data_IF_152793202735
#
_entry.id   IF_152793202735
#
_cell.length_a   1.000
_cell.length_b   1.000
_cell.length_c   1.000
_cell.angle_alpha   90.00
_cell.angle_beta   90.00
_cell.angle_gamma   90.00
#
_symmetry.space_group_name_H-M   'P 1'
#
loop_
_entity.id
_entity.type
_entity.pdbx_description
1 polymer ?
#
# COMPACT_ATOMS: atom_id res chain seq x y z
N UNK A 1 13.68 2.08 1.48
CA UNK A 1 12.01 2.40 0.75
C UNK A 1 10.75 1.70 2.22
N UNK A 2 10.07 2.86 2.72
CA UNK A 2 9.46 2.71 3.87
C UNK A 2 8.09 1.01 3.49
N UNK A 3 8.52 0.16 4.19
CA UNK A 3 8.29 -1.20 3.79
C UNK A 3 7.22 -1.31 5.24
N UNK A 4 7.41 -0.57 6.05
CA UNK A 4 6.34 -0.80 7.65
C UNK A 4 6.34 0.61 8.07
N UNK A 5 5.10 1.02 8.72
CA UNK A 5 4.87 2.31 9.36
C UNK A 5 3.93 2.10 10.42
N UNK A 6 3.79 2.73 11.84
CA UNK A 6 3.34 2.63 12.55
C UNK A 6 2.17 3.71 12.79
N UNK A 7 0.56 3.19 13.36
CA UNK A 7 -0.65 4.42 13.21
C UNK A 7 -1.18 4.17 14.51
N UNK A 8 -0.70 4.80 15.98
CA UNK A 8 -1.07 4.83 17.18
C UNK A 8 -1.74 5.75 17.55
N UNK A 9 -2.49 6.83 16.27
CA UNK A 9 -3.35 7.86 16.81
C UNK A 9 -4.69 7.54 17.07
N UNK A 10 -5.04 7.53 17.63
CA UNK A 10 -6.83 7.23 18.15
C UNK A 10 -7.72 8.02 16.31
N UNK A 11 -8.68 7.30 16.16
CA UNK A 11 -9.75 7.69 15.08
C UNK A 11 -9.84 8.96 15.08
N UNK A 12 -10.23 9.33 16.73
CA UNK A 12 -11.02 10.72 17.00
C UNK A 12 -10.26 11.63 16.50
N UNK A 13 -8.76 11.68 16.97
CA UNK A 13 -7.54 12.58 16.62
C UNK A 13 -7.77 12.84 15.33
N UNK A 14 -7.29 11.78 14.74
CA UNK A 14 -7.46 11.62 12.66
C UNK A 14 -8.75 12.56 12.14
N UNK A 15 -9.71 12.06 12.64
CA UNK A 15 -10.99 12.73 12.16
C UNK A 15 -10.89 14.08 12.58
N UNK A 16 -10.52 14.85 13.60
CA UNK A 16 -10.36 16.02 14.36
C UNK A 16 -9.09 16.38 13.15
N UNK A 17 -8.20 16.21 12.98
CA UNK A 17 -6.84 16.10 12.17
C UNK A 17 -7.16 16.78 11.02
N UNK A 18 -7.81 15.65 9.97
CA UNK A 18 -8.20 15.53 8.67
C UNK A 18 -9.55 16.47 8.52
N UNK A 19 -10.27 16.71 9.51
CA UNK A 19 -11.86 17.34 9.29
C UNK A 19 -12.65 16.70 8.15
N UNK A 20 -12.34 14.92 8.96
CA UNK A 20 -13.06 14.55 7.82
C UNK A 20 -14.67 14.74 8.13
N UNK A 21 -15.49 14.67 7.46
CA UNK A 21 -16.92 14.14 7.41
C UNK A 21 -18.06 12.70 7.44
N UNK A 22 -17.11 11.99 6.88
CA UNK A 22 -17.79 10.88 6.41
C UNK A 22 -16.49 9.83 7.24
N UNK A 23 -17.09 8.80 8.00
CA UNK A 23 -15.97 7.40 8.35
C UNK A 23 -17.03 5.79 7.78
N UNK A 24 -16.30 5.45 7.16
CA UNK A 24 -16.39 4.03 6.74
C UNK A 24 -15.67 3.22 7.14
N UNK A 25 -14.93 3.25 8.40
CA UNK A 25 -14.74 2.25 9.71
C UNK A 25 -14.91 2.31 10.66
N UNK A 26 -15.39 1.31 11.06
CA UNK A 26 -15.48 0.94 12.67
C UNK A 26 -14.81 1.69 13.64
N UNK A 27 -14.65 0.90 15.02
CA UNK A 27 -13.72 1.14 15.87
C UNK A 27 -12.17 0.94 15.37
N UNK A 28 -11.23 1.82 15.02
CA UNK A 28 -10.05 1.84 14.56
C UNK A 28 -8.77 1.36 15.58
N UNK A 29 -8.35 0.41 15.71
CA UNK A 29 -7.44 0.02 17.22
C UNK A 29 -6.20 0.62 16.76
N UNK A 30 -5.21 1.10 17.13
CA UNK A 30 -4.01 1.51 17.18
C UNK A 30 -3.11 0.33 16.50
N UNK A 31 -2.21 0.82 15.16
CA UNK A 31 -1.56 -0.42 14.59
C UNK A 31 -0.35 0.16 15.12
N UNK A 32 0.41 -0.89 15.52
CA UNK A 32 1.77 -0.36 15.66
C UNK A 32 2.91 -0.96 14.68
N UNK A 33 2.43 -2.15 13.88
CA UNK A 33 3.15 -1.92 12.51
C UNK A 33 2.25 -2.52 11.57
N UNK A 34 2.19 -1.29 10.35
CA UNK A 34 1.16 -1.74 9.19
C UNK A 34 2.37 -2.37 7.81
N UNK A 35 2.22 -3.57 7.59
CA UNK A 35 2.93 -4.08 6.74
C UNK A 35 2.31 -4.13 5.01
N UNK A 36 3.08 -4.03 3.93
CA UNK A 36 2.43 -4.15 2.52
C UNK A 36 1.54 -5.52 2.97
N UNK A 37 0.55 -4.91 2.40
CA UNK A 37 -0.82 -5.92 1.93
C UNK A 37 -2.25 -6.05 3.26
N UNK A 38 -1.50 -5.04 4.44
CA UNK A 38 -2.49 -5.33 5.50
C UNK A 38 -3.44 -3.92 5.13
N UNK A 39 -4.97 -3.87 5.62
CA UNK A 39 -5.72 -2.82 5.29
C UNK A 39 -5.21 -1.78 6.89
N UNK A 40 -4.77 -0.69 6.35
CA UNK A 40 -4.80 0.68 6.98
C UNK A 40 -5.74 1.97 6.52
N UNK A 41 -5.92 2.64 7.55
CA UNK A 41 -6.95 3.63 7.45
C UNK A 41 -5.72 4.88 6.50
N UNK A 42 -7.32 5.16 5.80
CA UNK A 42 -6.44 6.28 4.63
C UNK A 42 -7.46 7.61 4.43
N UNK A 43 -7.27 8.87 4.73
CA UNK A 43 -8.07 9.63 4.28
C UNK A 43 -8.23 9.97 3.12
N UNK A 44 -9.46 9.96 2.07
CA UNK A 44 -9.22 10.33 0.65
C UNK A 44 -10.72 11.54 0.78
N UNK A 45 -10.89 12.29 -0.20
CA UNK A 45 -11.93 12.39 -1.01
C UNK A 45 -13.08 11.84 -1.38
N UNK A 46 -14.19 11.53 -1.09
CA UNK A 46 -15.54 11.57 -1.25
C UNK A 46 -16.41 12.31 -1.85
N UNK A 47 -17.83 11.56 -2.21
CA UNK A 47 -19.03 12.52 -2.42
C UNK A 47 -19.24 13.86 -2.36
N UNK A 48 -19.38 13.89 -0.56
CA UNK A 48 -19.63 14.87 0.20
C UNK A 48 -18.53 15.35 1.00
N UNK A 49 -17.14 15.11 0.97
CA UNK A 49 -16.20 15.68 1.61
C UNK A 49 -14.87 14.59 1.78
N UNK A 50 -14.32 15.09 2.74
CA UNK A 50 -12.93 14.18 3.58
C UNK A 50 -13.50 12.40 3.98
N UNK A 51 -12.92 11.71 3.65
CA UNK A 51 -13.80 10.11 4.15
C UNK A 51 -12.81 9.56 4.85
N UNK A 52 -12.50 9.08 5.73
CA UNK A 52 -11.79 7.95 6.64
C UNK A 52 -12.22 6.65 6.36
N UNK A 53 -11.48 6.12 5.47
CA UNK A 53 -11.54 4.17 4.89
C UNK A 53 -10.42 3.77 5.23
N UNK A 54 -10.49 2.14 5.75
CA UNK A 54 -9.39 1.46 5.31
C UNK A 54 -9.10 1.32 3.73
N UNK A 55 -7.93 0.83 3.80
CA UNK A 55 -7.93 0.51 2.07
C UNK A 55 -6.29 -0.43 2.28
N UNK A 56 -6.49 -1.10 1.15
CA UNK A 56 -5.14 -2.45 1.24
C UNK A 56 -3.69 -1.47 1.16
N UNK A 57 -2.72 -1.79 1.89
CA UNK A 57 -1.31 -1.27 0.77
C UNK A 57 -0.93 -1.84 -0.05
N UNK A 58 -0.86 -1.57 -1.08
CA UNK A 58 -0.21 -1.57 -2.28
C UNK A 58 -1.25 -1.44 -3.70
N UNK A 59 -0.77 -0.91 -4.16
CA UNK A 59 -1.14 -0.40 -5.89
C UNK A 59 -1.29 -1.27 -6.46
N UNK A 60 -1.73 -2.26 -7.65
CA UNK A 60 -1.86 -2.64 -8.98
C UNK A 60 -0.62 -2.92 -9.73
N UNK A 61 0.18 -3.79 -9.68
CA UNK A 61 1.40 -4.03 -10.54
C UNK A 61 1.17 -3.55 -11.63
N UNK A 62 2.21 -2.95 -12.60
CA UNK A 62 2.34 -2.92 -14.12
C UNK A 62 2.22 -4.37 -14.37
N UNK A 63 1.46 -4.70 -15.92
CA UNK A 63 1.76 -5.42 -16.66
C UNK A 63 3.34 -6.13 -16.73
N UNK A 64 4.10 -5.33 -17.02
CA UNK A 64 5.56 -5.18 -17.11
C UNK A 64 6.15 -5.82 -15.57
N UNK A 65 5.77 -5.83 -14.85
CA UNK A 65 6.48 -6.31 -13.46
C UNK A 65 6.14 -7.77 -13.41
N UNK A 66 4.39 -7.77 -13.39
CA UNK A 66 4.29 -9.07 -13.25
C UNK A 66 4.62 -9.97 -14.26
N UNK A 67 5.16 -9.63 -15.19
CA UNK A 67 5.54 -10.49 -16.77
C UNK A 67 7.15 -10.94 -16.14
N UNK A 68 8.36 -9.98 -15.69
CA UNK A 68 9.54 -9.72 -15.31
C UNK A 68 9.54 -10.87 -13.87
N UNK A 69 8.33 -10.69 -12.67
CA UNK A 69 8.60 -11.67 -11.42
C UNK A 69 7.92 -12.94 -12.22
N UNK A 70 7.10 -13.00 -13.20
CA UNK A 70 6.80 -14.72 -13.71
C UNK A 70 8.29 -15.23 -14.36
N UNK A 71 9.30 -14.71 -15.31
CA UNK A 71 10.33 -14.98 -15.66
C UNK A 71 11.04 -15.48 -15.04
N UNK A 72 11.09 -14.42 -13.88
CA UNK A 72 12.36 -14.95 -12.70
C UNK A 72 12.05 -16.44 -12.34
N UNK A 73 10.48 -16.88 -12.06
CA UNK A 73 10.04 -17.84 -10.99
C UNK A 73 9.54 -18.78 -12.27
N UNK A 74 9.64 -18.96 -13.53
CA UNK A 74 10.05 -19.80 -14.69
C UNK A 74 11.21 -20.37 -14.74
N UNK A 75 11.96 -19.09 -14.89
CA UNK A 75 14.10 -19.63 -14.96
C UNK A 75 13.99 -20.43 -13.41
N UNK A 76 13.46 -20.35 -12.52
CA UNK A 76 13.92 -20.77 -11.00
C UNK A 76 13.41 -22.29 -10.97
N UNK A 77 12.04 -23.03 -11.72
CA UNK A 77 11.39 -23.66 -12.22
C UNK A 77 12.29 -24.70 -13.00
N UNK A 78 12.88 -24.23 -13.98
CA UNK A 78 13.44 -24.86 -15.09
C UNK A 78 14.71 -25.22 -14.82
N UNK A 79 15.17 -24.43 -13.64
CA UNK A 79 16.57 -24.88 -12.94
C UNK A 79 16.55 -25.80 -12.09
N UNK A 80 15.06 -26.40 -11.95
CA UNK A 80 14.58 -27.37 -10.78
C UNK A 80 14.69 -28.60 -11.86
N UNK A 81 14.52 -28.34 -13.09
CA UNK A 81 13.80 -29.45 -14.07
C UNK A 81 12.41 -29.46 -13.83
N UNK A 82 12.15 -28.84 -13.46
CA UNK A 82 10.35 -28.71 -13.76
C UNK A 82 9.75 -28.15 -14.95
N UNK A 83 8.98 -28.55 -15.59
CA UNK A 83 8.31 -27.66 -16.81
C UNK A 83 7.41 -26.89 -16.21
N UNK A 84 7.43 -25.93 -17.35
CA UNK A 84 7.30 -24.19 -17.23
C UNK A 84 5.95 -23.87 -18.20
N UNK A 85 4.58 -23.98 -18.19
CA UNK A 85 3.66 -23.37 -18.78
C UNK A 85 3.46 -22.01 -18.37
N UNK A 86 4.55 -21.08 -19.22
CA UNK A 86 4.45 -19.59 -19.35
C UNK A 86 3.45 -18.84 -18.58
N UNK A 87 1.95 -19.05 -19.37
CA UNK A 87 0.60 -18.50 -19.77
C UNK A 87 0.05 -18.64 -18.37
N UNK A 88 0.37 -19.92 -18.27
CA UNK A 88 -0.74 -20.43 -17.26
C UNK A 88 0.23 -19.88 -15.74
N UNK A 89 1.75 -19.96 -15.60
CA UNK A 89 2.41 -19.17 -14.75
C UNK A 89 2.05 -17.73 -14.28
N UNK A 90 2.10 -16.91 -15.60
CA UNK A 90 1.63 -15.68 -15.59
C UNK A 90 0.33 -15.01 -15.15
N UNK A 91 -0.49 -16.23 -15.47
CA UNK A 91 -2.23 -16.18 -15.04
C UNK A 91 -2.32 -16.30 -13.52
N UNK A 92 -1.54 -16.93 -13.04
CA UNK A 92 -1.40 -17.39 -11.46
C UNK A 92 -0.10 -16.51 -11.04
N UNK A 93 0.25 -15.54 -11.19
CA UNK A 93 1.56 -14.93 -10.62
C UNK A 93 0.93 -13.95 -10.02
N UNK A 94 1.33 -14.09 -8.28
CA UNK A 94 0.81 -13.18 -7.17
C UNK A 94 0.72 -11.92 -7.58
N UNK A 95 -0.44 -10.98 -6.90
CA UNK A 95 -0.17 -9.18 -7.30
C UNK A 95 -0.08 -9.19 -5.92
N UNK A 96 1.69 -9.09 -5.95
CA UNK A 96 2.09 -8.32 -4.31
C UNK A 96 1.49 -6.92 -4.21
N UNK A 97 1.19 -5.99 -4.92
CA UNK A 97 1.09 -4.45 -5.21
C UNK A 97 2.63 -4.05 -4.62
N UNK A 98 2.43 -2.69 -5.74
CA UNK A 98 2.97 -1.73 -5.39
C UNK A 98 3.21 -0.78 -4.14
N UNK A 99 4.09 -0.71 -2.96
CA UNK A 99 4.01 -0.14 -1.98
C UNK A 99 4.29 1.44 -2.08
N UNK A 100 5.17 1.56 -3.12
CA UNK A 100 6.12 2.82 -3.39
C UNK A 100 6.05 3.08 -4.66
N UNK A 101 6.15 4.49 -5.40
CA UNK A 101 5.65 5.24 -6.50
C UNK A 101 6.82 5.82 -6.84
N UNK A 102 8.08 5.43 -7.43
CA UNK A 102 9.00 5.81 -6.99
C UNK A 102 9.26 6.83 -8.98
N UNK A 103 8.56 6.60 -9.80
CA UNK A 103 8.57 7.07 -10.90
C UNK A 103 7.12 7.73 -11.29
N UNK A 104 6.80 8.53 -10.67
CA UNK A 104 5.34 9.09 -11.28
C UNK A 104 5.23 9.78 -12.91
N UNK A 105 6.32 9.45 -13.45
CA UNK A 105 5.93 9.51 -15.26
C UNK A 105 5.94 8.53 -15.79
N UNK A 106 5.98 7.80 -15.29
CA UNK A 106 5.67 6.00 -15.89
C UNK A 106 4.17 6.18 -16.10
N UNK A 107 3.70 5.85 -17.18
CA UNK A 107 2.17 5.82 -17.59
C UNK A 107 1.38 4.73 -16.91
N UNK A 108 1.68 4.07 -16.48
CA UNK A 108 1.31 2.85 -15.77
C UNK A 108 0.30 3.88 -14.31
N UNK A 109 1.29 5.08 -13.78
CA UNK A 109 0.83 5.62 -12.64
C UNK A 109 -0.33 6.75 -12.88
N UNK A 110 -0.20 7.66 -14.29
CA UNK A 110 -0.71 8.65 -14.78
C UNK A 110 -1.80 8.68 -14.59
N UNK A 111 -2.53 7.11 -15.17
CA UNK A 111 -4.29 6.92 -14.98
C UNK A 111 -4.66 7.19 -13.38
N UNK A 112 -4.15 7.14 -12.11
CA UNK A 112 -4.22 7.25 -10.56
C UNK A 112 -3.62 8.51 -10.14
N UNK A 113 -2.51 9.65 -10.91
CA UNK A 113 -2.54 10.32 -10.23
C UNK A 113 -3.43 11.53 -9.99
N UNK A 114 -4.92 12.23 -10.51
CA UNK A 114 -5.54 13.06 -10.51
C UNK A 114 -5.71 13.15 -9.16
N UNK A 115 -6.39 14.26 -9.02
CA UNK A 115 -7.09 14.92 -8.00
C UNK A 115 -7.92 13.63 -6.73
N UNK A 116 -8.57 13.19 -7.80
CA UNK A 116 -9.59 11.93 -6.99
C UNK A 116 -9.07 10.90 -6.76
N UNK A 117 -7.99 10.54 -7.02
CA UNK A 117 -7.00 9.58 -7.08
C UNK A 117 -6.28 9.73 -5.76
N UNK A 118 -6.00 10.78 -5.07
CA UNK A 118 -5.45 11.00 -3.94
C UNK A 118 -5.57 10.81 -2.70
N UNK A 119 -4.69 10.91 -1.61
CA UNK A 119 -5.40 10.38 -0.43
C UNK A 119 -3.88 10.58 0.68
N UNK A 120 -4.58 10.79 1.63
CA UNK A 120 -3.38 11.13 2.68
C UNK A 120 -3.55 9.54 3.37
N UNK A 121 -2.05 8.99 4.00
CA UNK A 121 -1.69 7.89 4.78
C UNK A 121 -1.54 8.31 6.16
N UNK A 122 -2.72 8.59 7.68
CA UNK A 122 -1.61 8.93 8.62
C UNK A 122 -0.66 7.88 9.15
N UNK A 123 -0.10 8.22 9.91
CA UNK A 123 1.20 7.24 10.58
C UNK A 123 1.96 8.14 11.72
N UNK A 124 2.50 7.76 12.33
CA UNK A 124 3.33 7.75 13.63
C UNK A 124 4.99 8.22 13.43
N UNK A 125 5.03 6.91 13.05
CA UNK A 125 6.60 6.60 12.74
C UNK A 125 6.72 5.98 11.71
N UNK A 126 8.16 5.42 10.99
CA UNK A 126 8.10 4.77 9.46
C UNK A 126 9.15 4.21 9.86
N UNK A 127 9.76 2.80 9.26
CA UNK A 127 11.22 2.34 9.40
C UNK A 127 11.61 1.93 8.15
N UNK A 128 12.72 2.05 8.11
CA UNK A 128 13.35 2.48 6.59
C UNK A 128 14.71 1.22 7.27
N UNK A 129 15.13 0.05 6.54
CA UNK A 129 16.12 -0.91 6.25
C UNK A 129 17.71 -0.29 6.28
N UNK A 130 18.09 -0.25 7.25
CA UNK A 130 19.51 -0.14 7.12
C UNK A 130 20.83 -1.11 7.35
N UNK A 131 21.26 -1.27 5.94
CA UNK A 131 22.04 -2.36 5.59
C UNK A 131 23.40 -2.46 6.76
N UNK A 132 23.80 -1.36 7.20
CA UNK A 132 24.92 -1.20 7.99
C UNK A 132 24.91 -1.60 9.42
N UNK A 133 23.61 -1.43 10.34
CA UNK A 133 23.41 -1.85 11.35
C UNK A 133 22.58 -3.19 11.36
N UNK A 134 21.91 -3.57 10.06
CA UNK A 134 21.24 -4.92 9.99
C UNK A 134 20.00 -4.96 10.54
N UNK A 135 19.33 -3.43 10.53
CA UNK A 135 18.51 -3.43 11.50
C UNK A 135 17.22 -2.23 10.55
N UNK A 136 15.91 -2.28 11.05
CA UNK A 136 15.13 -1.27 11.12
C UNK A 136 15.34 -0.21 11.74
N UNK A 137 15.74 0.88 10.96
CA UNK A 137 15.77 2.52 12.00
C UNK A 137 14.38 2.70 11.65
N UNK A 138 13.69 3.33 13.06
CA UNK A 138 12.29 4.15 12.81
C UNK A 138 12.70 5.43 12.80
N UNK A 139 11.93 6.21 12.10
CA UNK A 139 11.68 8.08 11.78
C UNK A 139 10.24 8.42 12.36
N UNK A 140 10.40 9.34 13.11
CA UNK A 140 9.29 9.85 13.45
C UNK A 140 9.36 11.47 12.97
N UNK A 141 8.56 12.64 13.32
CA UNK A 141 9.02 14.16 12.95
C UNK A 141 9.66 14.46 14.23
N UNK A 142 9.05 14.25 15.95
CA UNK A 142 10.39 14.31 16.76
C UNK A 142 9.77 13.15 17.99
N UNK A 143 10.04 12.91 18.88
CA UNK A 143 10.53 12.16 19.62
C UNK A 143 8.89 11.66 20.91
N UNK A 144 7.81 12.53 20.18
CA UNK A 144 6.92 12.36 20.97
C UNK A 144 5.83 11.84 19.89
N UNK A 145 6.55 11.52 18.39
CA UNK A 145 5.91 10.65 17.17
C UNK A 145 4.39 11.51 17.09
N UNK A 146 4.07 12.82 17.04
CA UNK A 146 2.73 13.06 16.50
C UNK A 146 2.41 12.86 15.26
N UNK A 147 1.19 12.90 14.77
CA UNK A 147 0.38 12.14 13.46
C UNK A 147 1.24 12.92 12.32
N UNK A 148 1.50 12.04 11.63
CA UNK A 148 1.69 13.23 10.09
C UNK A 148 0.91 12.31 8.73
N UNK A 149 1.50 12.40 7.81
CA UNK A 149 0.84 11.85 6.81
C UNK A 149 1.47 11.78 5.25
N UNK A 150 1.90 9.97 4.99
CA UNK A 150 2.20 10.31 3.56
C UNK A 150 1.37 11.04 2.56
N UNK A 151 1.97 11.29 1.72
CA UNK A 151 1.33 11.34 0.34
C UNK A 151 0.52 9.80 -0.70
N UNK A 152 -0.56 9.56 -0.99
CA UNK A 152 -0.82 8.62 -1.81
C UNK A 152 -1.75 8.84 -2.58
N UNK A 153 -1.72 7.47 -3.15
CA UNK A 153 -2.52 7.38 -4.54
C UNK A 153 -3.61 6.39 -3.82
N UNK A 154 -4.39 6.22 -4.21
CA UNK A 154 -5.14 4.90 -4.42
C UNK A 154 -6.62 5.24 -5.52
N UNK A 155 -7.21 3.78 -5.33
CA UNK A 155 -8.27 2.98 -6.64
C UNK A 155 -8.73 1.59 -6.13
N UNK A 156 -10.19 1.76 -6.68
CA UNK A 156 -11.01 0.62 -6.08
C UNK A 156 -10.28 -0.46 -7.47
N UNK A 157 -9.93 -1.18 -7.03
CA UNK A 157 -9.33 -2.26 -7.77
C UNK A 157 -9.73 -4.02 -7.10
N UNK A 158 -10.17 -4.97 -7.74
CA UNK A 158 -10.18 -6.32 -7.25
C UNK A 158 -8.80 -7.49 -7.86
N UNK A 159 -7.83 -7.97 -7.54
CA UNK A 159 -7.63 -8.81 -8.33
C UNK A 159 -7.82 -10.41 -9.09
N UNK A 160 -7.84 -10.72 -9.91
CA UNK A 160 -8.80 -11.89 -10.84
C UNK A 160 -8.20 -13.41 -9.73
N UNK A 161 -7.71 -13.16 -8.88
CA UNK A 161 -6.55 -14.14 -8.25
C UNK A 161 -7.28 -14.54 -7.14
N UNK A 162 -7.92 -13.68 -6.14
CA UNK A 162 -8.70 -13.74 -4.61
C UNK A 162 -9.89 -13.62 -4.69
N UNK A 163 -10.83 -14.82 -4.54
CA UNK A 163 -12.13 -15.28 -4.27
C UNK A 163 -12.15 -14.35 -2.43
N UNK A 164 -11.72 -13.15 -2.57
CA UNK A 164 -11.90 -12.43 -1.52
C UNK A 164 -12.44 -11.03 -1.60
N UNK A 165 -13.68 -11.10 -0.64
CA UNK A 165 -14.39 -9.75 -0.90
C UNK A 165 -14.31 -8.08 -1.20
N UNK A 166 -14.72 -7.18 -1.58
CA UNK A 166 -14.11 -5.90 -2.20
C UNK A 166 -13.44 -5.29 -0.99
N UNK A 167 -11.99 -4.69 -1.92
CA UNK A 167 -10.69 -4.09 -0.28
C UNK A 167 -11.90 -2.95 0.15
#
# INVERSE_FOLDING_TARGET
>A
MCNLYSITTNQAAIIALFRVVNRYVGNLAPMTGVFPDYKAPIVRIGAEGRELVTARWGMPSSQHALTEATKKRAAKLEAKGKPVDFKELLRMEPEGGTTNIRNVKSKHWTQWLGTENRCVVPFNSFSEFNKQEDGDIWFALDQSRPPACFAGIWTNWTSGTSEGGPA
#
